data_IF_955181101131
#
_entry.id   IF_955181101131
#
_cell.length_a   1.000
_cell.length_b   1.000
_cell.length_c   1.000
_cell.angle_alpha   90.00
_cell.angle_beta   90.00
_cell.angle_gamma   90.00
#
_symmetry.space_group_name_H-M   'P 1'
#
loop_
_entity.id
_entity.type
_entity.pdbx_description
1 polymer ?
#
# COMPACT_ATOMS: atom_id res chain seq x y z
N UNK A 1 -18.73 -1.38 -3.49
CA UNK A 1 -17.41 -0.57 -3.88
C UNK A 1 -16.76 0.17 -2.40
N UNK A 2 -16.14 -0.59 -1.81
CA UNK A 2 -15.31 -0.30 -0.60
C UNK A 2 -14.14 1.08 -0.68
N UNK A 3 -14.91 2.50 -0.51
CA UNK A 3 -14.10 3.36 -0.95
C UNK A 3 -12.85 3.41 -0.14
N UNK A 4 -11.75 3.52 -0.36
CA UNK A 4 -10.39 3.65 0.05
C UNK A 4 -10.21 5.12 0.56
N UNK A 5 -9.87 5.92 1.47
CA UNK A 5 -9.98 7.20 1.51
C UNK A 5 -7.96 6.88 1.36
N UNK A 6 -7.69 7.94 0.63
CA UNK A 6 -6.14 7.98 0.30
C UNK A 6 -5.82 8.81 2.26
N UNK A 7 -5.00 8.41 3.26
CA UNK A 7 -4.49 8.73 3.69
C UNK A 7 -3.08 9.34 3.42
N UNK A 8 -2.85 10.31 3.53
CA UNK A 8 -1.86 10.85 2.68
C UNK A 8 -0.43 11.23 3.81
N UNK A 9 -0.79 10.73 5.12
CA UNK A 9 0.40 10.80 6.08
C UNK A 9 0.52 9.46 6.17
N UNK A 10 0.08 8.49 6.23
CA UNK A 10 0.03 7.07 6.45
C UNK A 10 1.66 6.72 5.86
N UNK A 11 2.24 7.06 4.80
CA UNK A 11 3.46 6.38 4.23
C UNK A 11 4.62 6.83 5.59
N UNK A 12 4.20 8.34 6.11
CA UNK A 12 5.02 8.95 6.94
C UNK A 12 5.33 7.97 8.33
N UNK A 13 4.21 7.08 8.66
CA UNK A 13 4.21 6.55 10.06
C UNK A 13 4.39 5.34 10.24
N UNK A 14 4.12 4.25 8.96
CA UNK A 14 4.25 2.75 9.17
C UNK A 14 5.72 2.41 9.33
N UNK A 15 6.22 1.45 9.99
CA UNK A 15 7.42 0.95 10.21
C UNK A 15 8.21 0.39 8.83
N UNK A 16 9.24 -0.26 9.07
CA UNK A 16 9.84 -0.37 7.20
C UNK A 16 10.91 -1.89 7.38
N UNK A 17 10.19 -2.86 6.85
CA UNK A 17 9.25 -3.01 6.01
C UNK A 17 7.27 -2.81 6.52
N UNK A 18 7.13 -2.88 5.64
CA UNK A 18 5.11 -2.84 6.02
C UNK A 18 4.39 -3.78 5.28
N UNK A 19 3.10 -4.42 5.24
CA UNK A 19 2.10 -4.77 4.54
C UNK A 19 1.19 -3.74 3.65
N UNK A 20 1.55 -3.55 2.67
CA UNK A 20 0.26 -2.13 2.33
C UNK A 20 -0.59 -2.50 1.24
N UNK A 21 -1.54 -2.20 0.85
CA UNK A 21 -2.11 -2.20 -0.69
C UNK A 21 -1.97 -1.08 -1.05
N UNK A 22 -1.89 -1.18 -2.78
CA UNK A 22 -1.16 -0.16 -3.57
C UNK A 22 -2.20 -0.55 -4.61
N UNK A 23 -2.55 0.86 -5.50
CA UNK A 23 -3.18 0.96 -6.74
C UNK A 23 -2.47 1.08 -7.87
N UNK A 24 -2.32 0.39 -8.25
CA UNK A 24 -1.53 -0.06 -9.67
C UNK A 24 -2.77 -0.50 -10.59
N UNK A 25 -2.16 -0.07 -11.75
CA UNK A 25 -2.49 -0.97 -13.50
C UNK A 25 -4.50 -1.04 -13.07
N UNK A 26 -5.03 0.37 -12.45
CA UNK A 26 -6.29 0.36 -12.02
C UNK A 26 -6.95 -0.32 -10.99
N UNK A 27 -6.13 -1.27 -10.51
CA UNK A 27 -6.51 -2.33 -9.13
C UNK A 27 -5.75 -2.03 -7.73
N UNK A 28 -5.99 -2.77 -6.82
CA UNK A 28 -6.01 -2.85 -5.66
C UNK A 28 -5.09 -3.97 -5.25
N UNK A 29 -3.35 -3.93 -5.35
CA UNK A 29 -2.65 -5.14 -5.33
C UNK A 29 -2.05 -5.27 -3.96
N UNK A 30 -1.77 -6.61 -3.32
CA UNK A 30 -1.20 -6.88 -1.90
C UNK A 30 0.75 -6.37 -2.26
N UNK A 31 0.52 -5.51 -1.43
CA UNK A 31 2.14 -4.88 -1.55
C UNK A 31 3.44 -4.89 -0.03
N UNK A 32 4.84 -4.42 -0.19
CA UNK A 32 5.19 -4.27 0.93
C UNK A 32 5.31 -2.86 0.43
N UNK A 33 5.82 -1.74 1.78
CA UNK A 33 6.42 -0.49 1.55
C UNK A 33 7.65 -0.89 2.14
N UNK A 34 8.79 -0.67 1.30
CA UNK A 34 10.04 -1.15 1.46
C UNK A 34 10.94 0.45 1.98
N UNK A 35 10.14 1.36 1.42
CA UNK A 35 11.17 2.78 1.57
C UNK A 35 9.94 3.84 1.24
N UNK A 36 10.50 5.22 1.69
CA UNK A 36 9.63 6.69 1.76
C UNK A 36 10.66 7.50 1.28
N UNK A 37 10.52 8.25 0.99
CA UNK A 37 10.90 9.90 0.77
C UNK A 37 9.97 10.71 0.67
N UNK A 38 10.43 12.47 1.46
CA UNK A 38 9.32 13.59 1.15
C UNK A 38 10.22 14.50 0.58
N UNK A 39 9.12 14.71 -0.30
CA UNK A 39 9.75 15.93 -1.43
C UNK A 39 8.49 17.15 -1.11
N UNK A 40 8.50 18.07 -2.22
CA UNK A 40 8.00 19.31 -2.04
C UNK A 40 6.32 18.94 -2.30
N UNK A 41 6.35 17.83 -3.04
CA UNK A 41 4.88 17.01 -3.05
C UNK A 41 4.08 16.31 -2.61
N UNK A 42 4.74 15.93 -1.27
CA UNK A 42 4.68 15.24 -0.56
C UNK A 42 4.92 13.75 -0.13
N UNK A 43 4.89 12.80 0.67
CA UNK A 43 5.57 11.24 0.84
C UNK A 43 5.30 10.36 -0.19
N UNK A 44 5.99 9.53 -0.52
CA UNK A 44 6.58 9.19 -2.03
C UNK A 44 6.79 7.88 -1.08
N UNK A 45 6.14 6.53 -1.37
CA UNK A 45 6.99 5.08 -1.04
C UNK A 45 7.28 4.52 -2.38
N UNK A 46 8.23 4.17 -1.82
CA UNK A 46 8.85 3.01 -2.70
C UNK A 46 8.36 1.80 -2.08
N UNK A 47 7.59 1.12 -3.09
CA UNK A 47 6.71 -0.07 -3.07
C UNK A 47 7.33 -1.26 -3.98
N UNK A 48 6.86 -3.09 -3.25
CA UNK A 48 7.31 -3.90 -4.21
C UNK A 48 5.60 -4.78 -3.83
N UNK A 49 5.42 -5.36 -5.49
CA UNK A 49 3.97 -5.99 -5.21
C UNK A 49 4.25 -6.97 -6.65
N UNK A 50 3.35 -7.65 -6.61
CA UNK A 50 2.75 -8.32 -7.96
C UNK A 50 1.57 -7.75 -8.95
N UNK A 51 1.83 -7.72 -9.55
CA UNK A 51 1.03 -7.14 -10.86
C UNK A 51 0.17 -8.41 -11.35
N UNK A 52 -0.81 -8.08 -11.96
CA UNK A 52 -1.99 -9.19 -12.74
C UNK A 52 -1.61 -9.54 -13.27
N UNK A 53 -0.25 -9.56 -13.99
CA UNK A 53 0.63 -10.02 -15.02
C UNK A 53 1.69 -11.43 -14.30
N UNK A 54 1.49 -11.17 -12.57
CA UNK A 54 2.22 -12.19 -12.09
C UNK A 54 3.86 -11.31 -11.98
N UNK A 55 3.84 -10.25 -12.55
CA UNK A 55 5.27 -9.90 -12.47
C UNK A 55 5.45 -9.05 -11.37
N UNK A 56 6.63 -8.98 -10.33
CA UNK A 56 6.80 -8.26 -9.60
C UNK A 56 7.42 -7.62 -10.09
N UNK A 57 7.21 -6.25 -9.38
CA UNK A 57 7.29 -4.93 -9.69
C UNK A 57 7.82 -3.86 -8.60
N UNK A 58 9.08 -3.24 -8.70
CA UNK A 58 9.37 -2.37 -7.50
C UNK A 58 9.17 -0.94 -8.21
N UNK A 59 8.38 -0.43 -7.45
CA UNK A 59 7.67 0.88 -8.11
C UNK A 59 7.87 2.61 -6.89
N UNK A 60 8.36 3.39 -7.10
CA UNK A 60 7.63 4.78 -6.50
C UNK A 60 5.71 4.98 -6.56
N UNK A 61 5.48 5.09 -5.33
CA UNK A 61 3.74 5.50 -5.75
C UNK A 61 3.94 6.86 -4.82
N UNK A 62 3.08 7.69 -5.52
CA UNK A 62 2.53 8.65 -4.49
C UNK A 62 1.65 8.12 -3.08
N UNK A 63 1.38 8.88 -1.87
CA UNK A 63 1.33 8.23 -0.48
C UNK A 63 -0.49 8.36 -0.65
N UNK A 64 -1.06 9.28 -1.92
CA UNK A 64 -2.63 8.65 -2.31
C UNK A 64 -2.83 7.33 -2.59
N UNK A 65 -1.87 6.94 -3.25
CA UNK A 65 -1.96 5.07 -4.09
C UNK A 65 -1.80 3.86 -2.99
N UNK A 66 -1.11 4.45 -1.89
CA UNK A 66 -0.94 3.21 -0.68
C UNK A 66 -1.80 3.52 0.32
N UNK A 67 -2.49 2.19 0.47
CA UNK A 67 -3.39 2.41 1.81
C UNK A 67 -3.09 1.16 2.61
N UNK A 68 -3.36 0.90 4.21
CA UNK A 68 -3.50 -0.12 5.01
C UNK A 68 -3.92 -1.01 4.29
N UNK A 69 -3.64 -2.17 4.60
CA UNK A 69 -4.78 -3.36 4.46
C UNK A 69 -5.31 -3.28 5.48
N UNK A 70 -6.54 -3.67 5.51
CA UNK A 70 -7.80 -3.57 6.10
C UNK A 70 -7.15 -5.02 7.24
N UNK A 71 -7.70 -4.06 8.74
CA UNK A 71 -6.75 -4.51 9.65
C UNK A 71 -7.29 -6.24 9.72
N UNK A 72 -7.08 -7.38 9.32
CA UNK A 72 -7.39 -8.76 9.68
C UNK A 72 -8.10 -8.71 11.09
N UNK A 73 -9.45 -8.30 11.10
CA UNK A 73 -10.07 -8.69 12.55
C UNK A 73 -9.88 -9.84 12.38
N UNK A 74 -9.29 -11.15 13.00
CA UNK A 74 -10.00 -12.59 13.11
C UNK A 74 -11.45 -12.75 12.72
N UNK A 75 -11.73 -13.05 11.46
CA UNK A 75 -13.28 -13.67 11.32
C UNK A 75 -13.00 -14.72 11.88
N UNK A 76 -13.65 -14.78 13.55
CA UNK A 76 -13.86 -15.64 14.18
C UNK A 76 -14.56 -16.67 13.69
N UNK A 77 -13.93 -17.81 12.25
CA UNK A 77 -14.89 -18.97 12.03
C UNK A 77 -15.31 -19.53 13.48
N UNK A 78 -16.21 -19.80 13.69
CA UNK A 78 -17.16 -20.25 14.31
C UNK A 78 -16.97 -21.68 14.34
N UNK A 79 -16.57 -22.47 15.18
CA UNK A 79 -16.56 -24.01 15.71
C UNK A 79 -17.33 -24.70 15.03
#
# INVERSE_FOLDING_TARGET
>A
MTEFEPDTELVSRLPLPSHVIVFADGKWHRGWLIGREHEETGWTGMVQYEGDDGTERTERLPADRIAQPESDRPTERAS
#
